data_IF_288171250593
#
_entry.id   IF_288171250593
#
_cell.length_a   1.000
_cell.length_b   1.000
_cell.length_c   1.000
_cell.angle_alpha   90.00
_cell.angle_beta   90.00
_cell.angle_gamma   90.00
#
_symmetry.space_group_name_H-M   'P 1'
#
loop_
_entity.id
_entity.type
_entity.pdbx_description
1 polymer ?
#
# COMPACT_ATOMS: atom_id res chain seq x y z
N UNK A 1 -71.03 0.69 40.41
CA UNK A 1 -69.64 0.47 40.43
C UNK A 1 -68.88 -0.06 39.41
N UNK A 2 -68.54 0.57 38.42
CA UNK A 2 -67.60 -0.04 37.63
C UNK A 2 -66.37 0.72 37.94
N UNK A 3 -65.53 -0.57 38.11
CA UNK A 3 -63.92 -0.39 37.97
C UNK A 3 -63.09 -0.51 36.82
N UNK A 4 -62.62 0.57 35.90
CA UNK A 4 -61.70 0.35 35.27
C UNK A 4 -60.37 0.23 35.52
N UNK A 5 -59.64 -0.82 34.98
CA UNK A 5 -58.47 -1.15 34.53
C UNK A 5 -57.79 -0.72 33.80
N UNK A 6 -56.54 0.28 33.78
CA UNK A 6 -55.63 0.75 32.99
C UNK A 6 -54.76 0.08 32.76
N UNK A 7 -54.56 -0.54 31.70
CA UNK A 7 -53.28 -1.62 31.17
C UNK A 7 -52.21 -0.49 30.59
N UNK A 8 -51.19 -0.42 31.34
CA UNK A 8 -50.01 0.96 30.79
C UNK A 8 -49.02 -0.69 30.07
N UNK A 9 -48.88 -0.39 28.61
CA UNK A 9 -47.95 -1.17 27.64
C UNK A 9 -46.57 -0.10 28.10
N UNK A 10 -45.79 -1.15 28.45
CA UNK A 10 -44.25 -0.82 28.66
C UNK A 10 -43.62 -0.83 27.78
N UNK A 11 -43.24 0.36 26.71
CA UNK A 11 -42.66 0.09 24.87
C UNK A 11 -40.83 -0.20 25.54
N UNK A 12 -40.32 -1.36 25.38
CA UNK A 12 -38.66 -1.47 25.84
C UNK A 12 -38.18 -1.02 24.21
N UNK A 13 -37.86 0.10 24.11
CA UNK A 13 -36.95 0.76 23.34
C UNK A 13 -35.71 0.08 22.93
N UNK A 14 -35.38 -1.20 22.17
CA UNK A 14 -34.41 -1.76 22.28
C UNK A 14 -33.51 -0.87 21.34
N UNK A 15 -32.18 -0.49 22.16
CA UNK A 15 -31.23 0.49 21.14
C UNK A 15 -30.34 -0.97 20.67
N UNK A 16 -30.72 -0.69 19.56
CA UNK A 16 -28.96 -1.56 18.51
C UNK A 16 -27.98 -1.15 18.60
N UNK A 17 -26.71 -0.98 19.22
CA UNK A 17 -25.70 -0.51 18.96
C UNK A 17 -24.90 -1.23 18.11
N UNK A 18 -24.84 -0.19 16.86
CA UNK A 18 -24.09 -1.01 15.54
C UNK A 18 -22.79 -0.71 16.23
N UNK A 19 -21.82 -1.89 16.48
CA UNK A 19 -20.64 -1.92 16.45
C UNK A 19 -19.90 -1.29 15.31
N UNK A 20 -19.32 -0.08 15.35
CA UNK A 20 -18.11 0.37 13.77
C UNK A 20 -17.47 -0.13 14.20
N UNK A 21 -17.26 -1.23 12.95
CA UNK A 21 -16.33 -2.20 12.97
C UNK A 21 -14.58 -1.31 12.90
N UNK A 22 -13.64 -1.25 13.92
CA UNK A 22 -12.24 -0.51 13.74
C UNK A 22 -12.00 -0.62 12.06
N UNK A 23 -11.88 1.06 12.04
CA UNK A 23 -11.08 1.17 10.63
C UNK A 23 -10.29 0.21 10.60
N UNK A 24 -9.67 -0.60 9.31
CA UNK A 24 -8.81 -1.46 8.78
C UNK A 24 -7.96 -1.14 7.72
N UNK A 25 -6.63 -1.20 7.94
CA UNK A 25 -6.00 -0.58 6.68
C UNK A 25 -6.08 -1.27 5.46
N UNK A 26 -5.76 -0.79 4.09
CA UNK A 26 -6.19 -1.50 2.97
C UNK A 26 -5.42 -1.50 1.61
N UNK A 27 -5.19 -2.66 1.20
CA UNK A 27 -3.84 -2.60 -0.03
C UNK A 27 -4.51 -1.34 -0.95
N UNK A 28 -3.92 -0.97 -1.33
CA UNK A 28 -4.42 0.24 -2.32
C UNK A 28 -3.00 1.24 -3.09
N UNK A 29 -4.09 2.23 -3.64
CA UNK A 29 -2.57 3.43 -4.12
C UNK A 29 -3.07 4.71 -3.03
N UNK A 30 -2.22 5.12 -2.81
CA UNK A 30 -2.66 6.65 -2.26
C UNK A 30 -1.89 7.58 -2.74
N UNK A 31 -1.95 8.78 -2.49
CA UNK A 31 -1.36 9.99 -2.91
C UNK A 31 0.17 9.70 -2.29
N UNK A 32 0.81 9.89 -3.93
CA UNK A 32 2.48 9.01 -3.50
C UNK A 32 3.12 7.84 -3.06
N UNK A 33 1.72 6.69 -2.81
CA UNK A 33 2.03 5.80 -1.81
C UNK A 33 1.47 4.28 -2.71
N UNK A 34 2.19 3.54 -2.93
CA UNK A 34 1.82 2.38 -3.32
C UNK A 34 2.04 1.42 -1.78
N UNK A 35 0.61 0.61 -1.46
CA UNK A 35 0.67 -0.03 0.02
C UNK A 35 0.15 -1.64 -0.02
N UNK A 36 0.47 -2.70 0.72
CA UNK A 36 0.08 -3.89 0.53
C UNK A 36 -0.05 -4.39 1.95
N UNK A 37 -1.13 -4.52 2.21
CA UNK A 37 -1.49 -5.45 3.72
C UNK A 37 -1.10 -6.94 3.51
N UNK A 38 -0.11 -7.60 3.82
CA UNK A 38 0.08 -8.63 3.45
C UNK A 38 -0.56 -9.72 4.55
N UNK A 39 -1.16 -10.97 3.84
CA UNK A 39 -1.91 -12.06 5.24
C UNK A 39 -1.62 -11.88 6.52
N UNK A 40 -0.24 -11.73 6.28
CA UNK A 40 0.36 -11.46 8.01
C UNK A 40 -0.11 -10.36 8.51
N UNK A 41 -0.72 -10.10 8.55
CA UNK A 41 -1.00 -8.07 9.00
C UNK A 41 0.38 -7.57 9.05
N UNK A 42 1.24 -7.55 8.17
CA UNK A 42 2.41 -6.58 7.73
C UNK A 42 2.47 -5.37 6.68
N UNK A 43 2.32 -4.32 6.64
CA UNK A 43 2.61 -3.89 5.58
C UNK A 43 3.74 -3.64 4.76
N UNK A 44 3.37 -3.24 3.49
CA UNK A 44 5.35 -3.29 2.54
C UNK A 44 4.18 -2.02 1.96
N UNK A 45 5.48 -1.18 1.55
CA UNK A 45 4.91 -0.15 0.85
C UNK A 45 6.07 0.59 0.10
N UNK A 46 5.63 1.48 -1.01
CA UNK A 46 7.16 2.62 -1.47
C UNK A 46 6.10 4.00 -1.80
N UNK A 47 7.22 4.26 -1.24
CA UNK A 47 6.15 6.19 -1.55
C UNK A 47 7.39 6.98 -2.92
N UNK A 48 6.64 6.96 -3.63
CA UNK A 48 7.18 8.08 -4.75
C UNK A 48 6.28 9.17 -5.18
N UNK A 49 7.16 10.38 -4.86
CA UNK A 49 6.67 11.30 -5.34
C UNK A 49 7.77 12.19 -6.31
N UNK A 50 7.49 13.39 -7.40
CA UNK A 50 8.48 13.75 -8.37
C UNK A 50 7.50 15.21 -8.41
N UNK A 51 8.74 16.17 -8.72
CA UNK A 51 8.19 17.77 -8.46
C UNK A 51 8.98 17.98 -9.60
N UNK A 52 8.42 19.73 -10.38
CA UNK A 52 9.32 20.34 -11.55
C UNK A 52 9.04 19.57 -12.57
N UNK A 53 9.30 20.80 -13.54
CA UNK A 53 9.25 20.39 -15.56
C UNK A 53 10.30 19.22 -15.65
N UNK A 54 9.94 17.96 -16.41
CA UNK A 54 11.33 16.97 -16.51
C UNK A 54 11.24 16.19 -15.41
N UNK A 55 10.75 16.35 -13.81
CA UNK A 55 10.97 15.28 -12.97
C UNK A 55 12.35 15.74 -12.44
N UNK A 56 12.58 16.77 -12.67
CA UNK A 56 14.06 17.12 -12.25
C UNK A 56 14.19 16.15 -10.74
N UNK A 57 13.21 16.42 -9.67
CA UNK A 57 13.63 16.07 -8.15
C UNK A 57 12.26 15.26 -8.06
N UNK A 58 13.13 13.91 -7.01
CA UNK A 58 12.42 13.00 -6.65
C UNK A 58 12.47 12.58 -5.21
N UNK A 59 11.34 11.95 -4.94
CA UNK A 59 11.59 11.47 -3.16
C UNK A 59 11.15 10.07 -3.38
N UNK A 60 11.85 8.94 -3.43
CA UNK A 60 11.41 7.64 -3.06
C UNK A 60 12.20 6.93 -1.92
N UNK A 61 11.21 5.94 -0.98
CA UNK A 61 11.68 5.28 -0.30
C UNK A 61 10.44 3.93 -0.04
N UNK A 62 11.11 3.08 0.54
CA UNK A 62 10.60 1.81 0.88
C UNK A 62 9.73 1.39 2.20
N UNK A 63 8.78 0.93 2.60
CA UNK A 63 8.99 1.36 3.68
C UNK A 63 8.18 -0.53 3.93
N UNK A 64 8.43 -1.17 5.59
CA UNK A 64 7.78 -2.64 5.73
C UNK A 64 7.86 -2.75 7.19
N UNK A 65 6.74 -3.72 7.65
CA UNK A 65 6.72 -3.72 9.14
C UNK A 65 5.43 -4.16 9.09
N UNK A 66 4.75 -4.00 10.97
CA UNK A 66 3.65 -3.43 11.39
C UNK A 66 3.43 -2.25 11.17
N UNK A 67 1.93 -1.52 10.99
CA UNK A 67 1.74 -0.50 10.97
C UNK A 67 1.93 0.75 11.77
N UNK A 68 1.98 0.41 13.46
CA UNK A 68 3.03 0.40 14.23
C UNK A 68 4.33 1.25 14.66
N UNK A 69 5.10 0.17 13.71
CA UNK A 69 6.45 0.18 13.66
C UNK A 69 6.87 -0.41 12.07
N UNK A 70 7.10 0.44 11.72
CA UNK A 70 7.41 0.34 10.13
C UNK A 70 9.03 0.67 10.71
N UNK A 71 10.10 -0.23 9.37
CA UNK A 71 10.95 0.70 8.88
C UNK A 71 11.23 1.33 7.42
N UNK A 72 11.33 2.44 7.15
CA UNK A 72 11.39 3.10 6.24
C UNK A 72 13.04 3.60 5.63
N UNK A 73 13.41 2.97 4.27
CA UNK A 73 14.48 2.97 3.57
C UNK A 73 14.84 3.64 2.27
N UNK A 74 15.67 3.98 1.74
CA UNK A 74 16.76 3.95 0.62
C UNK A 74 18.09 3.50 0.84
N UNK A 75 18.80 4.70 1.16
CA UNK A 75 20.47 4.15 1.11
C UNK A 75 20.23 3.96 3.07
N UNK A 76 19.68 5.10 3.60
CA UNK A 76 19.23 4.96 5.08
C UNK A 76 18.48 4.74 5.61
N UNK A 77 17.89 3.70 6.31
CA UNK A 77 16.66 3.78 7.26
C UNK A 77 16.21 4.33 8.33
N UNK A 78 14.78 4.14 8.54
CA UNK A 78 14.40 5.47 9.70
C UNK A 78 12.87 4.98 9.73
N UNK A 79 12.46 4.66 11.23
CA UNK A 79 11.73 4.03 12.19
C UNK A 79 10.17 5.44 11.26
N UNK A 80 9.25 4.44 11.03
CA UNK A 80 8.25 5.04 10.80
C UNK A 80 6.93 4.23 11.10
N UNK A 81 5.65 5.02 10.94
CA UNK A 81 4.15 4.07 11.07
C UNK A 81 3.18 4.77 9.92
N UNK A 82 2.06 4.04 10.12
CA UNK A 82 1.10 3.89 8.96
C UNK A 82 -0.14 3.83 10.16
N UNK A 83 -1.18 5.01 10.13
CA UNK A 83 -2.49 4.52 10.29
C UNK A 83 -3.38 5.21 9.72
N UNK A 84 -4.33 4.52 10.03
CA UNK A 84 -6.01 4.62 9.18
C UNK A 84 -6.51 5.81 9.30
N UNK A 85 -6.57 6.89 8.40
CA UNK A 85 -7.31 7.80 8.26
C UNK A 85 -9.07 7.61 7.63
N UNK A 86 -9.88 8.49 7.68
CA UNK A 86 -10.81 8.55 7.45
C UNK A 86 -11.42 8.19 5.69
N UNK A 87 -10.39 8.60 4.81
CA UNK A 87 -10.61 8.67 3.26
C UNK A 87 -9.08 7.93 2.88
N UNK A 88 -8.13 7.84 3.28
CA UNK A 88 -6.54 7.15 3.71
C UNK A 88 -5.88 6.72 4.27
N UNK A 89 -4.77 6.91 4.24
CA UNK A 89 -4.12 6.61 5.57
C UNK A 89 -2.95 7.87 6.04
N UNK A 90 -2.37 7.58 7.29
CA UNK A 90 -1.59 9.01 7.62
C UNK A 90 -0.39 8.26 7.78
N UNK A 91 0.73 8.57 6.94
CA UNK A 91 2.01 7.93 6.48
C UNK A 91 2.85 9.01 7.71
N UNK A 92 3.93 8.31 9.21
CA UNK A 92 4.51 9.25 9.95
C UNK A 92 5.68 8.61 9.80
N UNK A 93 6.61 9.41 9.60
CA UNK A 93 8.74 8.62 9.25
C UNK A 93 8.94 10.35 10.00
N UNK A 94 9.39 10.77 11.15
CA UNK A 94 10.42 11.75 11.80
C UNK A 94 11.37 12.42 11.12
N UNK A 95 12.08 11.08 10.19
CA UNK A 95 13.34 11.57 9.65
C UNK A 95 13.40 11.45 7.80
N UNK A 96 11.53 11.46 7.45
CA UNK A 96 11.50 11.21 6.12
C UNK A 96 12.37 11.93 5.17
N UNK A 97 12.13 13.35 5.62
CA UNK A 97 12.62 14.08 4.73
C UNK A 97 14.35 13.47 4.01
N UNK A 98 15.10 13.44 5.09
CA UNK A 98 16.45 12.78 5.07
C UNK A 98 16.76 11.51 4.21
N UNK A 99 15.60 10.93 3.67
CA UNK A 99 15.65 9.98 2.79
C UNK A 99 16.35 10.84 1.52
N UNK A 100 17.16 10.40 0.36
CA UNK A 100 17.84 11.08 -0.82
C UNK A 100 16.77 11.79 -1.33
N UNK A 101 16.81 12.96 -1.84
CA UNK A 101 15.99 13.26 -2.77
C UNK A 101 14.65 14.50 -2.02
N UNK A 102 14.63 13.75 -0.96
CA UNK A 102 13.38 13.80 -0.37
C UNK A 102 13.16 15.58 0.39
N UNK A 103 14.51 16.04 0.82
CA UNK A 103 14.48 17.06 1.45
C UNK A 103 13.42 18.20 0.88
N UNK A 104 13.62 18.50 -0.54
CA UNK A 104 12.94 19.18 -1.59
C UNK A 104 11.26 18.89 -1.94
N UNK A 105 11.04 17.70 -1.76
CA UNK A 105 9.57 17.16 -2.62
C UNK A 105 8.79 16.81 -1.54
N UNK A 106 9.16 15.69 0.10
CA UNK A 106 8.22 15.31 0.66
C UNK A 106 7.82 16.85 1.69
N UNK A 107 6.56 16.39 1.61
CA UNK A 107 6.15 17.74 3.03
C UNK A 107 6.75 17.79 4.35
N UNK A 108 7.13 18.90 4.94
CA UNK A 108 7.30 18.60 6.26
C UNK A 108 6.31 18.09 7.02
N UNK A 109 4.99 17.85 7.14
CA UNK A 109 3.93 16.99 8.08
C UNK A 109 4.27 15.60 7.75
N UNK A 110 5.15 14.95 7.22
CA UNK A 110 6.02 13.62 7.06
C UNK A 110 6.12 13.38 8.63
N UNK A 111 6.93 14.29 9.36
CA UNK A 111 8.02 14.15 10.63
C UNK A 111 6.73 13.91 11.66
N UNK A 112 4.96 14.40 11.74
CA UNK A 112 4.03 14.10 12.60
C UNK A 112 2.73 13.59 12.47
N UNK A 113 2.67 12.87 10.78
CA UNK A 113 1.77 12.32 10.08
C UNK A 113 1.08 13.20 8.89
N UNK A 114 1.48 12.56 7.84
CA UNK A 114 1.51 13.50 6.22
C UNK A 114 0.08 12.17 5.94
N UNK A 115 -1.46 12.73 5.71
CA UNK A 115 -2.60 12.64 5.40
C UNK A 115 -2.52 12.22 3.86
N UNK A 116 -2.62 10.93 3.33
CA UNK A 116 -2.56 10.12 1.55
C UNK A 116 -3.67 9.67 1.56
N UNK A 117 -4.13 10.68 0.81
CA UNK A 117 -6.02 9.89 0.21
C UNK A 117 -5.85 8.81 -0.54
N UNK A 118 -6.89 7.55 -0.62
CA UNK A 118 -6.51 6.60 -1.67
C UNK A 118 -7.38 6.75 -2.41
N UNK A 119 -6.34 6.93 -3.87
CA UNK A 119 -7.19 6.99 -5.21
C UNK A 119 -7.43 5.75 -5.69
N UNK A 120 -6.72 4.41 -5.46
CA UNK A 120 -7.78 3.33 -5.72
C UNK A 120 -7.39 1.85 -4.99
N UNK A 121 -8.37 1.39 -4.41
CA UNK A 121 -8.45 0.26 -3.41
C UNK A 121 -7.73 -1.25 -4.24
N UNK A 122 -7.02 -2.05 -3.79
CA UNK A 122 -6.33 -3.44 -4.76
C UNK A 122 -6.31 -4.45 -3.91
N UNK A 123 -6.12 -5.35 -4.26
CA UNK A 123 -6.13 -6.63 -3.69
C UNK A 123 -4.65 -7.49 -3.67
N UNK A 124 -3.68 -6.58 -3.15
CA UNK A 124 -2.45 -6.86 -3.19
C UNK A 124 -2.31 -7.51 -1.57
N UNK A 125 -1.48 -8.40 -1.78
CA UNK A 125 -0.91 -9.14 -0.67
C UNK A 125 0.57 -9.15 -0.06
N UNK A 126 1.79 -8.36 -1.06
CA UNK A 126 2.94 -7.70 -0.94
C UNK A 126 2.66 -6.63 -2.44
N UNK A 127 4.48 -6.11 -2.27
CA UNK A 127 5.37 -5.88 -2.79
C UNK A 127 6.81 -6.42 -3.77
N UNK A 128 6.34 -6.15 -4.81
CA UNK A 128 7.74 -6.61 -5.01
C UNK A 128 8.50 -5.63 -6.13
N UNK A 129 9.91 -5.94 -6.26
CA UNK A 129 10.72 -4.82 -7.08
C UNK A 129 11.60 -5.58 -7.96
N UNK A 130 10.83 -5.46 -9.64
CA UNK A 130 11.59 -6.06 -10.89
C UNK A 130 13.20 -6.15 -10.64
N UNK A 131 13.91 -6.92 -10.51
CA UNK A 131 14.95 -7.24 -10.85
C UNK A 131 15.81 -7.71 -12.16
N UNK A 132 14.81 -7.91 -13.20
CA UNK A 132 15.50 -8.50 -14.48
C UNK A 132 15.63 -7.04 -14.94
N UNK A 133 16.47 -6.83 -16.14
CA UNK A 133 16.27 -5.97 -17.28
C UNK A 133 14.43 -5.83 -18.08
N UNK A 134 14.16 -7.06 -17.97
CA UNK A 134 13.05 -6.88 -18.60
C UNK A 134 11.93 -8.03 -18.27
N UNK A 135 11.51 -8.13 -17.52
CA UNK A 135 10.54 -9.35 -17.42
C UNK A 135 8.43 -8.83 -18.31
N UNK A 136 8.62 -10.11 -18.62
CA UNK A 136 7.55 -10.15 -19.49
C UNK A 136 5.87 -10.72 -18.47
N UNK A 137 5.23 -10.42 -18.99
CA UNK A 137 4.02 -10.22 -18.18
C UNK A 137 3.26 -10.81 -18.62
N UNK A 138 3.21 -12.34 -18.24
CA UNK A 138 2.77 -13.67 -18.83
C UNK A 138 1.42 -13.67 -18.27
N UNK A 139 0.48 -14.56 -19.32
CA UNK A 139 -0.75 -15.09 -18.93
C UNK A 139 -1.10 -16.22 -17.76
N UNK A 140 0.09 -17.02 -17.72
CA UNK A 140 0.48 -17.92 -16.89
C UNK A 140 1.91 -18.46 -16.90
N UNK A 141 1.84 -19.11 -15.86
CA UNK A 141 3.42 -19.18 -15.53
C UNK A 141 4.07 -20.44 -16.48
N UNK A 142 5.28 -20.00 -17.15
CA UNK A 142 6.12 -20.73 -18.17
C UNK A 142 5.19 -20.60 -19.85
N UNK A 143 3.84 -19.60 -19.72
CA UNK A 143 3.86 -19.03 -20.94
C UNK A 143 4.77 -18.52 -21.86
N UNK A 144 4.61 -18.37 -22.89
CA UNK A 144 5.40 -17.62 -23.69
C UNK A 144 5.08 -16.30 -23.72
N UNK A 145 6.33 -15.47 -23.80
CA UNK A 145 6.09 -13.74 -23.72
C UNK A 145 5.79 -13.19 -25.24
N UNK A 146 5.99 -14.06 -26.04
CA UNK A 146 5.29 -13.35 -27.24
C UNK A 146 4.52 -12.31 -27.45
N UNK A 147 4.64 -10.98 -27.86
CA UNK A 147 3.29 -9.71 -27.84
C UNK A 147 2.79 -9.78 -26.35
N UNK A 148 3.53 -9.65 -25.04
CA UNK A 148 3.37 -9.08 -24.03
C UNK A 148 3.99 -8.02 -23.37
N UNK A 149 2.84 -7.64 -22.67
CA UNK A 149 3.61 -6.03 -22.20
C UNK A 149 5.10 -6.50 -20.92
N UNK A 150 5.44 -5.86 -21.13
CA UNK A 150 6.86 -5.84 -19.70
C UNK A 150 7.31 -5.02 -18.76
N UNK A 151 7.85 -5.56 -17.76
CA UNK A 151 7.96 -4.33 -16.68
C UNK A 151 9.47 -4.31 -16.67
N UNK A 152 10.17 -2.81 -16.27
CA UNK A 152 11.66 -3.08 -15.90
C UNK A 152 12.22 -3.07 -14.63
N UNK A 153 13.63 -3.31 -14.49
CA UNK A 153 14.62 -3.61 -13.29
C UNK A 153 13.83 -2.07 -12.51
N UNK A 154 14.12 -2.37 -11.27
CA UNK A 154 13.50 -1.13 -10.67
C UNK A 154 12.08 -0.84 -10.55
N UNK A 155 11.27 -1.44 -11.76
CA UNK A 155 9.45 -1.02 -11.18
C UNK A 155 9.46 -1.87 -9.80
N UNK A 156 8.31 -0.76 -9.00
CA UNK A 156 7.34 -1.88 -8.22
C UNK A 156 6.41 -2.04 -8.63
N UNK A 157 5.75 -3.43 -8.10
CA UNK A 157 4.51 -3.68 -8.47
C UNK A 157 3.73 -4.49 -7.46
N UNK A 158 2.22 -4.74 -7.22
CA UNK A 158 1.64 -5.56 -6.40
C UNK A 158 1.56 -6.51 -6.24
N UNK A 159 1.68 -7.30 -5.57
CA UNK A 159 1.36 -9.05 -5.74
C UNK A 159 0.04 -9.29 -5.32
N UNK A 160 -0.69 -9.88 -6.62
CA UNK A 160 -2.22 -10.56 -6.43
C UNK A 160 -2.00 -11.95 -5.63
N UNK A 161 -1.02 -13.04 -6.29
CA UNK A 161 -0.77 -13.78 -5.87
C UNK A 161 0.59 -14.75 -5.91
N UNK A 162 0.96 -15.12 -5.29
CA UNK A 162 2.33 -16.34 -5.39
C UNK A 162 2.17 -17.74 -5.46
N UNK A 163 2.81 -18.20 -6.58
CA UNK A 163 2.61 -19.99 -7.05
C UNK A 163 3.64 -20.52 -7.48
N UNK A 164 4.41 -21.77 -6.59
CA UNK A 164 5.65 -22.20 -7.23
C UNK A 164 6.22 -21.76 -8.22
N UNK A 165 6.81 -20.54 -6.74
CA UNK A 165 8.33 -20.21 -7.80
C UNK A 165 7.78 -18.94 -8.80
N UNK A 166 6.40 -18.49 -8.44
CA UNK A 166 5.83 -17.41 -9.85
C UNK A 166 5.38 -16.05 -9.13
N UNK A 167 5.16 -15.04 -9.07
CA UNK A 167 4.41 -13.50 -8.91
C UNK A 167 3.31 -13.25 -9.76
N UNK A 168 2.22 -13.53 -9.39
CA UNK A 168 1.04 -12.57 -10.51
C UNK A 168 0.99 -11.36 -9.88
N UNK A 169 1.29 -10.25 -10.51
CA UNK A 169 1.76 -9.18 -10.29
C UNK A 169 0.85 -8.10 -11.13
N UNK A 170 0.69 -7.03 -10.65
CA UNK A 170 -0.25 -5.76 -11.09
C UNK A 170 1.03 -4.54 -11.60
N UNK A 171 1.65 -3.94 -12.66
CA UNK A 171 2.07 -2.94 -12.51
C UNK A 171 0.83 -2.24 -12.98
N UNK A 172 1.23 -0.66 -12.43
CA UNK A 172 0.42 0.47 -13.22
C UNK A 172 1.15 1.57 -13.92
N UNK A 173 1.30 1.60 -14.67
CA UNK A 173 2.00 2.87 -15.71
C UNK A 173 1.53 4.23 -15.45
N UNK A 174 1.87 5.47 -15.81
CA UNK A 174 1.74 6.58 -15.68
C UNK A 174 0.50 7.26 -16.12
N UNK A 175 -0.20 6.43 -16.77
CA UNK A 175 -1.47 6.79 -17.28
C UNK A 175 -2.42 6.20 -16.58
N UNK A 176 -1.98 5.49 -15.17
CA UNK A 176 -2.78 4.90 -14.58
C UNK A 176 -3.87 3.31 -15.39
N UNK A 177 -3.11 3.15 -16.13
CA UNK A 177 -3.85 1.65 -16.32
C UNK A 177 -3.15 0.52 -16.24
N UNK A 178 -3.57 -0.30 -15.66
CA UNK A 178 -3.20 -1.36 -15.06
C UNK A 178 -2.85 -2.71 -16.40
N UNK A 179 -1.90 -3.66 -15.85
CA UNK A 179 -1.42 -4.81 -16.72
C UNK A 179 -0.91 -5.92 -15.72
N UNK A 180 -1.95 -6.59 -15.76
CA UNK A 180 -1.46 -8.10 -14.71
C UNK A 180 -0.94 -9.48 -15.45
N UNK A 181 0.09 -9.69 -14.88
CA UNK A 181 1.04 -11.25 -15.41
C UNK A 181 1.49 -11.95 -14.28
N UNK A 182 2.20 -13.06 -15.37
CA UNK A 182 2.88 -13.53 -13.90
C UNK A 182 4.54 -13.25 -14.73
N UNK A 183 5.58 -13.22 -13.38
CA UNK A 183 6.87 -13.06 -13.58
C UNK A 183 7.39 -14.41 -12.87
N UNK A 184 8.67 -14.85 -12.98
CA UNK A 184 9.42 -16.11 -12.03
C UNK A 184 10.04 -15.57 -11.20
N UNK A 185 10.21 -16.25 -10.24
CA UNK A 185 10.98 -15.71 -8.69
C UNK A 185 12.60 -15.06 -9.29
N UNK A 186 13.28 -15.55 -10.08
CA UNK A 186 14.77 -15.00 -10.77
C UNK A 186 14.16 -13.69 -11.45
N UNK A 187 13.21 -13.17 -11.96
CA UNK A 187 13.15 -11.42 -12.17
C UNK A 187 12.24 -10.32 -11.05
N UNK A 188 12.26 -11.38 -9.47
CA UNK A 188 11.90 -10.00 -9.02
C UNK A 188 12.70 -10.09 -7.48
N UNK A 189 12.55 -9.41 -6.99
CA UNK A 189 12.70 -9.56 -5.16
C UNK A 189 12.03 -8.75 -4.50
N UNK A 190 11.87 -9.48 -3.53
CA UNK A 190 10.87 -8.90 -2.44
C UNK A 190 11.81 -8.32 -1.43
N UNK A 191 11.03 -7.32 -0.79
CA UNK A 191 11.23 -6.09 -0.11
C UNK A 191 11.68 -6.85 1.03
N UNK A 192 12.83 -6.49 2.16
CA UNK A 192 13.37 -7.08 2.92
C UNK A 192 13.98 -5.63 3.51
N UNK A 193 13.38 -5.16 4.39
CA UNK A 193 14.06 -4.17 5.42
C UNK A 193 15.34 -4.15 6.04
N UNK A 194 16.23 -3.52 6.46
CA UNK A 194 17.16 -3.22 6.48
C UNK A 194 16.97 -2.92 8.55
N UNK A 195 17.94 -4.09 8.93
CA UNK A 195 17.95 -3.62 10.52
C UNK A 195 18.16 -2.07 10.89
N UNK A 196 17.38 -1.53 11.91
CA UNK A 196 17.49 -0.34 12.07
C UNK A 196 18.22 -0.58 13.08
#
# INVERSE_FOLDING_TARGET
MIRFLAMGVLSLCTVASALAGSPTLHSGKYEGLMLAVTPGHQVEGFYAEAMGEGVSRRCTFYLQGKPEALTTWLDSAYPGSVAVASDGVILTVEQGRQHPGCINVLMPEIATGLDLTQTASKKWIGLVTVSADKAYLLKTPGAKAAKRPYIVKDDVVGVLAFKDGWAQVEFINADDRSFTGWISQGQYARLVAPKL
#
